data_IF_692431308762
#
_entry.id   IF_692431308762
#
_cell.length_a   1.000
_cell.length_b   1.000
_cell.length_c   1.000
_cell.angle_alpha   90.00
_cell.angle_beta   90.00
_cell.angle_gamma   90.00
#
_symmetry.space_group_name_H-M   'P 1'
#
loop_
_entity.id
_entity.type
_entity.pdbx_description
1 polymer ?
#
# COMPACT_ATOMS: atom_id res chain seq x y z
N UNK A 1 5.94 51.65 20.55
CA UNK A 1 6.21 50.26 20.82
C UNK A 1 5.67 49.13 20.27
N UNK A 2 6.73 48.02 20.18
CA UNK A 2 5.72 47.01 19.40
C UNK A 2 5.09 45.72 20.20
N UNK A 3 4.13 45.05 19.74
CA UNK A 3 3.27 44.03 20.14
C UNK A 3 3.67 42.96 20.12
N UNK A 4 4.69 42.04 20.91
CA UNK A 4 4.78 40.54 21.03
C UNK A 4 4.68 39.63 19.97
N UNK A 5 5.42 39.02 20.20
CA UNK A 5 5.35 37.71 19.50
C UNK A 5 4.49 36.70 19.99
N UNK A 6 3.48 36.15 18.80
CA UNK A 6 2.41 34.68 19.57
C UNK A 6 3.58 33.79 18.98
N UNK A 7 3.64 32.90 20.12
CA UNK A 7 4.53 31.87 20.44
C UNK A 7 3.78 30.61 19.69
N UNK A 8 3.16 29.78 18.58
CA UNK A 8 2.42 28.95 18.27
C UNK A 8 2.95 27.80 18.79
N UNK A 9 3.32 27.56 20.42
CA UNK A 9 3.24 25.95 20.22
C UNK A 9 2.22 25.04 19.86
N UNK A 10 2.73 24.13 19.07
CA UNK A 10 2.53 22.80 18.89
C UNK A 10 1.64 22.16 19.63
N UNK A 11 0.56 21.65 19.12
CA UNK A 11 -0.36 20.81 20.26
C UNK A 11 -0.45 19.47 19.85
N UNK A 12 0.42 19.28 20.79
CA UNK A 12 0.71 17.26 20.70
C UNK A 12 -0.63 16.73 20.98
N UNK A 13 -1.12 16.15 19.85
CA UNK A 13 -2.20 15.41 19.68
C UNK A 13 -2.29 13.76 20.42
N UNK A 14 -2.85 13.55 21.47
CA UNK A 14 -2.48 12.78 22.47
C UNK A 14 -3.75 11.73 21.88
N UNK A 15 -3.14 10.79 21.41
CA UNK A 15 -4.05 9.42 20.71
C UNK A 15 -4.62 8.32 22.00
N UNK A 16 -6.22 8.66 22.23
CA UNK A 16 -6.49 7.67 23.06
C UNK A 16 -5.92 6.04 23.39
N UNK A 17 -5.87 5.94 24.46
CA UNK A 17 -5.08 4.51 24.98
C UNK A 17 -5.70 3.22 24.02
N UNK A 18 -5.11 2.75 22.86
CA UNK A 18 -5.90 1.52 22.72
C UNK A 18 -6.36 0.50 23.88
N UNK A 19 -7.95 -0.19 23.74
CA UNK A 19 -8.58 -0.94 24.33
C UNK A 19 -8.05 -2.09 25.16
N UNK A 20 -7.22 -2.27 26.00
CA UNK A 20 -6.52 -3.74 26.73
C UNK A 20 -7.22 -5.00 25.97
N UNK A 21 -6.40 -5.80 25.59
CA UNK A 21 -6.72 -6.97 25.46
C UNK A 21 -5.81 -7.72 24.27
N UNK A 22 -4.94 -7.09 23.23
CA UNK A 22 -4.53 -8.19 22.03
C UNK A 22 -3.07 -7.88 22.18
N UNK A 23 -2.55 -8.83 22.83
CA UNK A 23 -0.92 -9.09 22.29
C UNK A 23 -0.23 -9.59 21.37
N UNK A 24 0.09 -7.92 20.93
CA UNK A 24 0.52 -8.39 19.24
C UNK A 24 2.05 -8.69 19.23
N UNK A 25 1.96 -10.28 18.67
CA UNK A 25 3.16 -11.05 18.76
C UNK A 25 4.26 -10.59 17.80
N UNK A 26 5.15 -9.97 18.88
CA UNK A 26 6.32 -9.71 17.96
C UNK A 26 6.96 -10.73 16.86
N UNK A 27 7.04 -10.21 15.65
CA UNK A 27 7.14 -11.03 14.24
C UNK A 27 8.64 -11.08 14.41
N UNK A 28 9.33 -12.65 14.01
CA UNK A 28 10.08 -12.76 13.86
C UNK A 28 11.22 -11.89 12.52
N UNK A 29 12.55 -11.17 13.32
CA UNK A 29 12.67 -10.68 12.27
C UNK A 29 13.92 -11.45 11.18
N UNK A 30 13.45 -11.69 10.01
CA UNK A 30 14.10 -12.28 8.62
C UNK A 30 15.51 -11.97 8.52
N UNK A 31 16.24 -12.52 8.03
CA UNK A 31 17.85 -12.48 7.55
C UNK A 31 17.36 -11.22 6.55
N UNK A 32 18.40 -10.12 6.49
CA UNK A 32 18.31 -8.91 5.30
C UNK A 32 18.97 -9.69 4.14
N UNK A 33 18.78 -9.71 3.16
CA UNK A 33 19.58 -9.95 2.12
C UNK A 33 20.65 -9.16 1.95
N UNK A 34 21.89 -9.54 1.50
CA UNK A 34 23.21 -8.72 1.33
C UNK A 34 23.37 -8.56 -0.25
N UNK A 35 24.01 -7.25 -0.90
CA UNK A 35 24.11 -6.88 -1.98
C UNK A 35 23.37 -5.68 -2.50
N UNK A 36 23.27 -5.68 -4.00
CA UNK A 36 22.58 -4.95 -4.71
C UNK A 36 21.04 -5.07 -4.02
N UNK A 37 20.20 -4.17 -3.88
CA UNK A 37 18.95 -4.38 -4.27
C UNK A 37 18.08 -5.20 -5.45
N UNK A 38 17.56 -6.06 -5.70
CA UNK A 38 16.96 -6.21 -6.82
C UNK A 38 15.36 -6.38 -6.67
N UNK A 39 15.06 -4.75 -7.17
CA UNK A 39 13.45 -4.31 -7.39
C UNK A 39 12.53 -5.22 -8.23
N UNK A 40 11.45 -5.70 -7.81
CA UNK A 40 10.80 -6.51 -8.39
C UNK A 40 9.40 -5.39 -9.17
N UNK A 41 9.35 -4.24 -8.88
CA UNK A 41 8.29 -4.11 -8.98
C UNK A 41 7.50 -3.72 -10.55
N UNK A 42 6.55 -3.33 -10.81
CA UNK A 42 6.08 -3.34 -12.44
C UNK A 42 6.74 -1.90 -13.35
N UNK A 43 6.39 -0.86 -12.23
CA UNK A 43 6.64 0.39 -12.68
C UNK A 43 7.81 1.01 -11.79
N UNK A 44 8.63 0.09 -11.13
CA UNK A 44 9.74 1.03 -10.08
C UNK A 44 9.12 1.90 -8.37
N UNK A 45 7.82 1.45 -8.62
CA UNK A 45 7.11 1.42 -7.14
C UNK A 45 8.04 1.10 -5.83
N UNK A 46 8.64 0.14 -5.45
CA UNK A 46 9.64 -0.51 -4.65
C UNK A 46 10.73 0.39 -4.67
N UNK A 47 11.54 0.56 -5.91
CA UNK A 47 12.96 0.94 -6.47
C UNK A 47 12.44 2.52 -5.65
N UNK A 48 11.34 3.78 -6.13
CA UNK A 48 11.18 4.78 -5.73
C UNK A 48 10.84 4.96 -4.77
N UNK A 49 10.04 4.07 -3.41
CA UNK A 49 9.87 4.07 -2.14
C UNK A 49 11.19 4.15 -1.28
N UNK A 50 12.02 3.17 -2.06
CA UNK A 50 13.42 2.82 -1.30
C UNK A 50 14.17 4.32 -1.27
N UNK A 51 13.89 4.79 -2.43
CA UNK A 51 14.81 6.07 -2.57
C UNK A 51 13.84 7.37 -2.01
N UNK A 52 13.01 7.34 -2.31
CA UNK A 52 11.97 8.91 -1.18
C UNK A 52 12.84 8.50 0.44
N UNK A 53 12.65 7.18 0.82
CA UNK A 53 12.63 7.03 1.99
C UNK A 53 14.21 6.81 2.56
N UNK A 54 15.03 7.27 1.53
CA UNK A 54 16.46 7.40 2.21
C UNK A 54 16.65 5.99 2.66
N UNK A 55 16.37 4.60 1.78
CA UNK A 55 16.77 3.06 2.13
C UNK A 55 16.25 2.81 3.59
N UNK A 56 15.30 3.72 3.69
CA UNK A 56 14.99 3.60 5.58
C UNK A 56 14.94 1.81 6.13
N UNK A 57 15.84 1.62 7.54
CA UNK A 57 15.45 0.32 7.74
C UNK A 57 14.34 0.05 8.41
N UNK A 58 13.82 -1.05 8.82
CA UNK A 58 12.62 -1.73 9.91
C UNK A 58 11.25 -0.87 9.35
N UNK A 59 10.87 -0.15 8.15
CA UNK A 59 9.74 0.15 7.77
C UNK A 59 8.57 -0.39 7.57
N UNK A 60 7.34 -0.10 7.96
CA UNK A 60 5.63 -0.88 7.51
C UNK A 60 5.32 -0.51 6.76
N UNK A 61 4.87 -1.67 5.70
CA UNK A 61 4.35 -1.37 4.72
C UNK A 61 2.91 -2.14 4.67
N UNK A 62 2.14 -1.75 3.83
CA UNK A 62 0.79 -2.83 3.44
C UNK A 62 0.73 -2.59 1.50
N UNK A 63 0.86 -3.98 1.51
CA UNK A 63 0.40 -4.64 0.16
C UNK A 63 -0.60 -4.73 -0.31
N UNK A 64 -1.97 -4.22 -0.47
CA UNK A 64 -3.19 -4.78 -1.01
C UNK A 64 -3.24 -5.20 -2.05
N UNK A 65 -3.93 -6.24 -2.54
CA UNK A 65 -3.75 -7.32 -3.62
C UNK A 65 -2.55 -7.46 -4.24
N UNK A 66 -1.50 -8.17 -2.89
CA UNK A 66 -0.53 -8.21 -2.91
C UNK A 66 0.00 -9.44 -4.07
N UNK A 67 -0.90 -10.69 -4.46
CA UNK A 67 -0.43 -10.71 -5.54
C UNK A 67 0.47 -12.18 -5.92
N UNK A 68 1.37 -12.60 -6.68
CA UNK A 68 2.75 -13.51 -6.35
C UNK A 68 3.54 -12.88 -5.46
N UNK A 69 4.10 -13.24 -4.52
CA UNK A 69 4.85 -12.84 -3.41
C UNK A 69 6.33 -12.17 -4.13
N UNK A 70 7.01 -12.25 -5.15
CA UNK A 70 7.80 -11.57 -5.96
C UNK A 70 7.73 -10.90 -6.88
N UNK A 71 6.84 -11.50 -8.14
CA UNK A 71 6.98 -11.10 -9.23
C UNK A 71 6.17 -9.91 -8.83
N UNK A 72 5.99 -9.06 -9.58
CA UNK A 72 5.80 -7.41 -9.68
C UNK A 72 5.40 -6.84 -8.44
N UNK A 73 5.98 -7.31 -7.28
CA UNK A 73 5.49 -7.30 -6.50
C UNK A 73 6.37 -5.71 -5.36
N UNK A 74 5.66 -4.94 -5.15
CA UNK A 74 5.74 -3.40 -4.81
C UNK A 74 6.57 -3.53 -3.28
N UNK A 75 6.35 -4.57 -2.53
CA UNK A 75 6.75 -4.52 -1.27
C UNK A 75 7.68 -5.43 -1.02
N UNK A 76 8.42 -6.65 -1.93
CA UNK A 76 9.59 -7.64 -1.74
C UNK A 76 10.78 -6.99 -1.39
N UNK A 77 11.24 -6.65 -2.40
CA UNK A 77 12.47 -5.30 -2.02
C UNK A 77 12.55 -4.82 -0.80
N UNK A 78 11.78 -4.23 -0.62
CA UNK A 78 11.67 -3.45 0.87
C UNK A 78 12.01 -4.48 1.78
N UNK A 79 10.81 -5.32 2.46
CA UNK A 79 10.98 -6.30 3.50
C UNK A 79 12.63 -7.17 2.82
N UNK A 80 13.33 -7.49 2.00
CA UNK A 80 14.14 -8.53 2.11
C UNK A 80 15.52 -7.59 1.93
N UNK A 81 15.64 -6.48 1.61
CA UNK A 81 16.98 -5.51 1.46
C UNK A 81 17.00 -4.28 2.64
N UNK A 82 15.80 -4.25 3.52
CA UNK A 82 15.76 -3.13 4.55
C UNK A 82 15.10 -3.79 5.35
N UNK A 83 14.96 -5.26 5.66
CA UNK A 83 14.10 -5.47 6.82
C UNK A 83 12.77 -5.09 7.38
N UNK A 84 12.17 -4.35 6.05
CA UNK A 84 10.81 -4.20 6.89
C UNK A 84 9.64 -5.14 6.61
N UNK A 85 9.00 -4.72 7.64
CA UNK A 85 7.97 -5.58 8.05
C UNK A 85 6.44 -5.15 7.46
N UNK A 86 5.25 -5.74 7.70
CA UNK A 86 4.15 -5.51 7.35
C UNK A 86 3.05 -6.43 6.71
N UNK A 87 2.08 -6.00 5.98
CA UNK A 87 1.00 -6.81 5.28
C UNK A 87 0.87 -7.05 3.96
N UNK A 88 1.05 -8.52 3.59
CA UNK A 88 0.16 -8.60 2.42
C UNK A 88 -0.80 -8.83 2.31
N UNK A 89 -2.53 -8.36 1.58
CA UNK A 89 -3.74 -8.45 1.67
C UNK A 89 -3.41 -9.05 0.36
N UNK A 90 -4.47 -10.06 0.04
CA UNK A 90 -5.01 -10.74 -0.72
C UNK A 90 -6.14 -11.67 -1.18
N UNK A 91 -7.02 -11.66 -1.76
CA UNK A 91 -8.13 -12.35 -1.82
C UNK A 91 -8.39 -13.52 -2.58
N UNK A 92 -7.77 -13.91 -3.63
CA UNK A 92 -7.07 -14.83 -4.15
C UNK A 92 -6.42 -16.46 -3.56
N UNK A 93 -7.50 -16.99 -3.14
CA UNK A 93 -6.68 -18.22 -2.35
C UNK A 93 -5.36 -18.80 -3.14
N UNK A 94 -5.56 -19.07 -4.43
CA UNK A 94 -4.09 -19.07 -5.21
C UNK A 94 -3.24 -19.05 -4.52
N UNK A 95 -2.92 -17.22 -4.41
CA UNK A 95 -1.65 -16.49 -3.69
C UNK A 95 -1.28 -16.84 -2.50
N UNK A 96 -2.24 -17.53 -1.50
CA UNK A 96 -2.14 -17.80 0.12
C UNK A 96 -0.58 -18.44 0.38
N UNK A 97 -0.76 -20.02 -0.31
CA UNK A 97 0.14 -20.47 0.03
C UNK A 97 1.48 -20.30 -0.11
N UNK A 98 1.99 -19.43 -1.60
CA UNK A 98 2.86 -18.80 -2.01
C UNK A 98 3.62 -17.83 -1.22
N UNK A 99 2.74 -16.79 -0.50
CA UNK A 99 3.15 -15.41 -0.12
C UNK A 99 3.34 -15.82 1.42
N UNK A 100 2.77 -16.88 1.75
CA UNK A 100 2.88 -17.46 3.24
C UNK A 100 4.11 -18.26 3.18
N UNK A 101 4.86 -18.71 2.16
CA UNK A 101 5.83 -19.78 1.63
C UNK A 101 7.45 -18.68 1.36
N UNK A 102 6.98 -17.35 1.08
CA UNK A 102 8.08 -16.65 0.69
C UNK A 102 8.33 -15.35 1.28
N UNK A 103 7.02 -14.97 2.06
CA UNK A 103 7.17 -13.62 2.57
C UNK A 103 7.29 -13.55 4.29
N UNK A 104 8.15 -12.86 4.60
CA UNK A 104 8.19 -12.81 6.07
C UNK A 104 7.24 -11.51 6.70
N UNK A 105 6.62 -10.74 5.95
CA UNK A 105 5.71 -10.04 6.51
C UNK A 105 4.31 -11.11 6.71
N UNK A 106 3.13 -10.15 7.26
CA UNK A 106 2.02 -10.95 7.85
C UNK A 106 1.00 -10.98 6.56
N UNK A 107 0.49 -11.85 6.23
CA UNK A 107 -0.49 -12.58 5.17
C UNK A 107 -1.79 -12.61 5.39
N UNK A 108 -2.54 -11.70 4.64
CA UNK A 108 -4.21 -11.91 5.63
C UNK A 108 -4.90 -12.08 4.03
N UNK A 109 -5.84 -13.27 4.02
CA UNK A 109 -6.49 -13.82 3.35
C UNK A 109 -7.75 -13.01 3.12
N UNK A 110 -8.23 -11.72 2.42
CA UNK A 110 -9.48 -11.41 2.72
C UNK A 110 -9.74 -10.37 1.54
N UNK A 111 -10.70 -10.37 1.04
CA UNK A 111 -11.09 -9.33 0.22
C UNK A 111 -11.39 -7.89 0.89
N UNK A 112 -11.12 -7.26 0.84
CA UNK A 112 -11.21 -5.71 1.03
C UNK A 112 -12.16 -4.97 0.22
N UNK A 113 -12.89 -4.49 1.27
CA UNK A 113 -14.32 -3.33 0.31
C UNK A 113 -14.78 -2.46 1.62
N UNK A 114 -15.35 -1.87 1.24
CA UNK A 114 -15.95 -0.37 1.69
C UNK A 114 -16.67 -0.74 3.04
N UNK A 115 -17.35 -2.19 3.49
CA UNK A 115 -17.82 -2.50 4.82
C UNK A 115 -17.45 -3.72 5.12
N UNK A 116 -17.43 -4.59 6.32
CA UNK A 116 -16.96 -5.75 6.42
C UNK A 116 -18.32 -6.77 6.49
N UNK A 117 -18.30 -8.11 6.59
CA UNK A 117 -18.84 -9.08 6.34
C UNK A 117 -19.72 -9.29 4.90
N UNK A 118 -19.60 -7.89 4.08
CA UNK A 118 -20.36 -8.44 3.30
C UNK A 118 -19.99 -9.60 2.53
N UNK A 119 -21.22 -10.18 1.60
CA UNK A 119 -20.86 -11.88 0.68
C UNK A 119 -20.31 -10.99 -0.46
N UNK A 120 -19.62 -10.98 -1.29
CA UNK A 120 -19.08 -10.45 -2.33
C UNK A 120 -18.77 -11.86 -3.74
N UNK A 121 -18.90 -11.58 -4.70
CA UNK A 121 -18.06 -12.57 -5.90
C UNK A 121 -16.89 -12.25 -6.10
N UNK A 122 -16.09 -12.94 -5.86
CA UNK A 122 -14.23 -12.55 -6.49
C UNK A 122 -14.07 -13.35 -7.71
N UNK A 123 -13.49 -12.59 -8.77
CA UNK A 123 -12.72 -13.27 -9.80
C UNK A 123 -11.39 -13.90 -9.37
N UNK A 124 -10.84 -15.37 -9.74
CA UNK A 124 -9.64 -15.68 -9.42
C UNK A 124 -8.68 -16.58 -10.23
N UNK A 125 -9.48 -16.37 -11.82
CA UNK A 125 -8.62 -17.36 -12.84
C UNK A 125 -8.08 -15.97 -13.69
N UNK A 126 -7.93 -14.88 -13.21
CA UNK A 126 -6.99 -13.98 -14.30
C UNK A 126 -5.58 -13.52 -13.87
N UNK A 127 -5.31 -14.44 -13.87
CA UNK A 127 -3.66 -13.86 -13.31
C UNK A 127 -3.84 -12.72 -12.12
N UNK A 128 -2.94 -11.59 -12.41
CA UNK A 128 -2.91 -10.15 -11.78
C UNK A 128 -4.03 -9.53 -11.58
N UNK A 129 -5.09 -9.84 -12.21
CA UNK A 129 -6.37 -8.98 -12.09
C UNK A 129 -7.50 -9.48 -11.45
N UNK A 130 -7.38 -10.31 -10.81
CA UNK A 130 -8.63 -11.00 -9.59
C UNK A 130 -8.97 -10.01 -8.86
N UNK A 131 -10.28 -10.19 -8.62
CA UNK A 131 -11.04 -8.77 -7.64
C UNK A 131 -12.22 -9.08 -7.21
N UNK A 132 -12.87 -8.00 -7.06
CA UNK A 132 -14.38 -7.96 -6.57
C UNK A 132 -15.37 -7.87 -7.40
N UNK A 133 -16.25 -8.75 -7.88
CA UNK A 133 -16.86 -8.76 -9.13
C UNK A 133 -18.22 -7.71 -8.75
N UNK A 134 -17.95 -6.89 -9.54
CA UNK A 134 -19.27 -5.57 -9.12
C UNK A 134 -19.08 -4.55 -10.75
N UNK A 135 -20.27 -4.34 -11.36
CA UNK A 135 -20.72 -3.15 -12.76
C UNK A 135 -19.36 -2.20 -12.44
N UNK A 136 -19.46 -1.58 -11.59
CA UNK A 136 -18.45 -0.33 -11.57
C UNK A 136 -16.74 -0.61 -11.43
N UNK A 137 -16.61 -1.66 -11.45
CA UNK A 137 -15.31 -2.43 -10.95
C UNK A 137 -14.34 -2.97 -12.41
N UNK A 138 -13.58 -3.20 -12.40
CA UNK A 138 -12.40 -3.57 -13.78
C UNK A 138 -12.95 -4.97 -13.79
N UNK A 139 -13.61 -6.01 -12.57
CA UNK A 139 -14.18 -6.74 -12.91
C UNK A 139 -15.86 -7.01 -12.90
N UNK A 140 -16.10 -6.21 -14.03
CA UNK A 140 -18.00 -5.59 -14.41
C UNK A 140 -18.28 -6.95 -14.05
N UNK A 141 -18.09 -7.76 -14.15
CA UNK A 141 -19.61 -9.25 -14.44
C UNK A 141 -18.48 -10.89 -14.23
N UNK A 142 -19.47 -11.81 -13.21
CA UNK A 142 -18.66 -12.77 -13.02
C UNK A 142 -18.83 -13.63 -14.25
N UNK A 143 -17.32 -13.48 -14.46
CA UNK A 143 -17.23 -14.47 -16.07
C UNK A 143 -15.71 -15.39 -15.34
N UNK A 144 -15.98 -16.18 -15.52
CA UNK A 144 -14.34 -17.93 -15.35
C UNK A 144 -14.99 -18.11 -14.18
N UNK A 145 -13.80 -18.22 -13.18
CA UNK A 145 -13.81 -19.06 -11.73
C UNK A 145 -14.01 -17.72 -11.13
N UNK A 146 -15.39 -17.90 -10.34
CA UNK A 146 -15.39 -16.68 -9.33
C UNK A 146 -15.76 -17.59 -7.80
N UNK A 147 -15.22 -17.25 -6.85
CA UNK A 147 -15.56 -17.52 -5.47
C UNK A 147 -16.40 -16.39 -4.89
N UNK A 148 -16.81 -17.09 -3.69
CA UNK A 148 -17.92 -15.79 -2.59
C UNK A 148 -16.83 -15.99 -1.46
N UNK A 149 -16.61 -14.37 -1.16
CA UNK A 149 -15.85 -13.82 0.14
C UNK A 149 -16.51 -13.27 0.94
N UNK A 150 -16.26 -13.23 2.24
CA UNK A 150 -16.52 -12.01 3.00
C UNK A 150 -15.88 -10.88 3.47
N UNK A 151 -16.45 -9.72 3.14
CA UNK A 151 -15.18 -8.73 2.78
C UNK A 151 -14.65 -8.23 4.35
N UNK A 152 -13.53 -7.77 4.62
CA UNK A 152 -13.00 -6.92 5.68
C UNK A 152 -12.96 -5.32 5.51
N UNK A 153 -12.50 -4.49 6.27
CA UNK A 153 -12.28 -2.85 5.78
C UNK A 153 -10.49 -3.03 5.87
N UNK A 154 -10.25 -2.08 5.63
CA UNK A 154 -8.62 -1.73 5.82
C UNK A 154 -8.43 -1.75 7.14
N UNK A 155 -9.28 -0.76 7.76
CA UNK A 155 -9.19 -0.48 8.82
C UNK A 155 -9.36 -2.06 10.06
N UNK A 156 -10.10 -3.06 9.69
CA UNK A 156 -10.10 -3.84 11.02
C UNK A 156 -8.69 -4.80 10.43
N UNK A 157 -8.30 -4.68 9.52
CA UNK A 157 -7.30 -5.45 8.89
C UNK A 157 -6.19 -4.85 9.47
N UNK A 158 -5.53 -3.57 9.85
CA UNK A 158 -4.97 -2.61 10.14
C UNK A 158 -4.81 -3.29 12.03
N UNK A 159 -5.94 -3.00 12.60
CA UNK A 159 -6.22 -3.09 14.11
C UNK A 159 -5.64 -4.85 14.47
N UNK A 160 -6.33 -5.31 13.83
CA UNK A 160 -6.33 -6.62 14.49
C UNK A 160 -4.97 -7.49 14.52
N UNK A 161 -4.06 -6.45 13.02
CA UNK A 161 -2.54 -6.81 13.19
C UNK A 161 -1.75 -5.64 14.19
N UNK A 162 -2.30 -5.04 14.51
CA UNK A 162 -1.55 -3.86 15.14
C UNK A 162 -0.84 -3.10 14.40
N UNK A 163 -1.40 -2.67 13.28
CA UNK A 163 -0.43 -1.78 12.56
C UNK A 163 -0.15 -0.34 13.02
N UNK A 164 1.05 0.15 12.93
CA UNK A 164 1.54 1.20 13.39
C UNK A 164 0.42 2.39 13.29
N UNK A 165 0.38 3.92 13.57
CA UNK A 165 -0.73 4.63 13.14
C UNK A 165 -0.37 5.09 12.13
N UNK A 166 1.20 5.82 11.87
CA UNK A 166 2.28 5.95 10.72
C UNK A 166 2.58 4.62 10.19
N UNK A 167 2.51 4.33 8.87
CA UNK A 167 2.77 3.77 7.77
C UNK A 167 3.77 4.40 7.16
N UNK A 168 4.59 3.40 6.35
CA UNK A 168 5.59 3.70 5.70
C UNK A 168 5.40 4.00 4.04
N UNK A 169 4.46 2.81 3.49
CA UNK A 169 4.06 2.65 2.33
C UNK A 169 3.03 2.12 2.38
N UNK A 170 2.10 2.70 1.37
CA UNK A 170 0.26 1.60 0.96
C UNK A 170 1.11 1.46 -0.45
N UNK A 171 0.95 0.29 -1.16
CA UNK A 171 0.54 -0.10 -2.36
C UNK A 171 -1.04 -0.39 -2.57
N UNK A 172 -1.72 0.09 -3.68
CA UNK A 172 -2.99 0.02 -3.72
C UNK A 172 -3.78 -0.18 -5.18
N UNK A 173 -3.61 -1.45 -5.31
CA UNK A 173 -3.97 -2.03 -7.01
C UNK A 173 -5.48 -2.69 -6.56
N UNK A 174 -6.42 -2.55 -5.99
CA UNK A 174 -7.79 -3.65 -6.11
C UNK A 174 -8.66 -3.71 -7.39
N UNK A 175 -7.93 -3.54 -8.54
CA UNK A 175 -8.73 -3.77 -9.69
C UNK A 175 -10.24 -2.69 -9.56
N UNK A 176 -9.85 -1.54 -9.83
CA UNK A 176 -11.08 -0.16 -9.49
C UNK A 176 -11.66 -0.36 -8.15
N UNK A 177 -11.47 -1.03 -7.02
CA UNK A 177 -12.25 -0.55 -5.81
C UNK A 177 -11.07 0.21 -5.24
N UNK A 178 -10.88 0.69 -5.58
CA UNK A 178 -9.63 1.57 -5.00
C UNK A 178 -10.71 3.05 -3.94
N UNK A 179 -11.35 3.26 -4.76
CA UNK A 179 -12.13 4.19 -3.62
C UNK A 179 -13.15 3.63 -2.80
N UNK A 180 -13.28 2.19 -2.80
CA UNK A 180 -14.07 1.78 -1.64
C UNK A 180 -13.36 1.67 -0.16
N UNK A 181 -12.10 0.88 -0.47
CA UNK A 181 -10.85 1.31 0.08
C UNK A 181 -10.95 2.25 1.23
N UNK A 182 -10.63 3.63 0.53
CA UNK A 182 -9.82 4.86 0.60
C UNK A 182 -11.05 6.00 0.96
N UNK A 183 -12.38 6.06 0.65
CA UNK A 183 -13.43 6.81 0.44
C UNK A 183 -13.50 7.31 1.83
N UNK A 184 -14.13 6.40 2.94
CA UNK A 184 -14.37 6.51 4.06
C UNK A 184 -12.86 5.66 5.22
N UNK A 185 -11.74 5.91 4.57
CA UNK A 185 -10.63 5.59 5.46
C UNK A 185 -10.73 6.36 6.70
N UNK A 186 -10.68 5.81 7.65
CA UNK A 186 -10.15 6.53 9.13
C UNK A 186 -8.72 7.78 8.67
N UNK A 187 -8.35 8.26 8.06
CA UNK A 187 -7.27 9.39 7.90
C UNK A 187 -6.82 9.89 9.41
N UNK A 188 -7.57 9.78 10.68
CA UNK A 188 -7.70 10.33 11.68
C UNK A 188 -6.83 9.46 12.55
N UNK A 189 -7.12 8.01 12.34
CA UNK A 189 -6.26 7.55 13.22
C UNK A 189 -5.27 6.37 12.14
N UNK A 190 -4.95 6.29 10.55
CA UNK A 190 -4.18 5.56 10.00
C UNK A 190 -3.53 6.33 8.93
N UNK A 191 -2.37 7.16 9.11
CA UNK A 191 -1.96 7.59 8.39
C UNK A 191 -0.40 7.11 7.24
N UNK A 192 -0.15 7.34 5.88
CA UNK A 192 0.66 6.72 4.85
C UNK A 192 1.40 7.71 4.86
N UNK A 193 3.11 7.86 4.63
CA UNK A 193 4.04 8.51 4.44
C UNK A 193 4.12 8.87 2.86
N UNK A 194 3.88 7.77 2.05
CA UNK A 194 3.79 7.10 0.60
C UNK A 194 2.69 6.48 0.15
N UNK A 195 2.13 6.59 -0.82
CA UNK A 195 1.02 5.60 -1.58
C UNK A 195 1.44 5.63 -2.94
N UNK A 196 1.02 4.07 -3.45
CA UNK A 196 1.01 4.27 -4.96
C UNK A 196 -0.42 3.71 -5.01
N UNK A 197 -1.07 4.19 -5.88
CA UNK A 197 -2.54 4.19 -5.94
C UNK A 197 -2.96 3.83 -7.66
N UNK A 198 -3.41 2.88 -8.03
CA UNK A 198 -3.70 2.61 -8.97
C UNK A 198 -4.91 3.16 -9.80
N UNK A 199 -4.95 4.43 -10.62
CA UNK A 199 -6.19 4.98 -11.31
C UNK A 199 -6.98 5.35 -9.89
N UNK A 200 -7.07 6.39 -9.10
CA UNK A 200 -7.62 6.79 -8.38
C UNK A 200 -8.72 7.75 -8.94
N UNK A 201 -9.94 7.49 -9.09
CA UNK A 201 -11.10 8.42 -9.05
C UNK A 201 -11.25 9.58 -8.97
N UNK A 202 -11.62 10.13 -9.84
CA UNK A 202 -11.35 11.76 -9.06
C UNK A 202 -12.00 12.23 -7.51
N UNK A 203 -12.92 11.52 -6.95
CA UNK A 203 -13.56 11.49 -5.99
C UNK A 203 -12.51 10.69 -5.20
N UNK A 204 -11.35 9.81 -5.32
CA UNK A 204 -10.49 9.35 -4.74
C UNK A 204 -9.46 10.48 -4.21
N UNK A 205 -9.11 10.96 -5.88
CA UNK A 205 -8.43 11.96 -5.71
C UNK A 205 -8.81 13.13 -4.62
N UNK A 206 -9.44 14.18 -4.52
CA UNK A 206 -10.23 14.94 -3.89
C UNK A 206 -10.19 14.56 -2.17
N UNK A 207 -10.73 13.30 -1.96
CA UNK A 207 -10.56 12.79 -0.23
C UNK A 207 -9.26 12.79 -0.30
N UNK A 208 -8.59 12.12 -0.88
CA UNK A 208 -7.12 12.03 -0.29
C UNK A 208 -6.30 13.64 -0.42
N UNK A 209 -6.70 14.48 -1.40
CA UNK A 209 -6.34 16.08 -1.05
C UNK A 209 -6.84 16.67 0.33
N UNK A 210 -8.21 16.52 0.49
CA UNK A 210 -8.53 16.66 1.68
C UNK A 210 -7.96 16.56 3.03
N UNK A 211 -7.43 14.97 3.19
CA UNK A 211 -6.89 14.20 4.17
C UNK A 211 -5.23 15.18 3.82
N UNK A 212 -4.80 15.23 3.54
CA UNK A 212 -3.25 15.97 3.83
C UNK A 212 -2.51 15.37 2.39
N UNK A 213 -2.87 15.04 1.77
CA UNK A 213 -1.76 13.98 0.70
C UNK A 213 -1.35 15.06 -0.43
N UNK A 214 -0.67 14.83 -1.38
CA UNK A 214 -0.32 15.38 -2.50
C UNK A 214 0.15 14.67 -3.40
N UNK A 215 -0.69 14.86 -4.75
CA UNK A 215 -0.05 13.78 -6.27
C UNK A 215 1.26 14.22 -6.42
N UNK A 216 1.89 13.24 -5.98
CA UNK A 216 3.49 13.43 -6.53
C UNK A 216 3.84 13.18 -8.18
N UNK A 217 3.47 12.32 -8.64
CA UNK A 217 3.92 11.50 -9.70
C UNK A 217 2.88 10.55 -10.77
N UNK A 218 2.73 10.44 -11.62
CA UNK A 218 2.27 9.35 -12.11
C UNK A 218 3.41 8.31 -12.68
N UNK A 219 3.38 6.92 -12.39
CA UNK A 219 4.26 6.40 -12.93
C UNK A 219 3.25 5.50 -14.21
N UNK A 220 4.01 5.35 -15.23
CA UNK A 220 2.90 4.26 -16.45
C UNK A 220 1.74 5.26 -17.03
N UNK A 221 1.56 6.78 -16.82
CA UNK A 221 0.33 7.36 -17.13
C UNK A 221 -0.30 6.65 -18.29
N UNK A 222 -0.12 6.48 -19.55
CA UNK A 222 -0.19 6.17 -21.00
C UNK A 222 -1.10 4.88 -20.69
N UNK A 223 -0.78 3.96 -20.18
CA UNK A 223 -1.37 2.08 -19.89
C UNK A 223 -1.78 1.92 -18.74
N UNK A 224 -1.19 2.24 -17.51
CA UNK A 224 -1.46 1.69 -16.06
C UNK A 224 -1.66 2.98 -15.06
N UNK A 225 -1.89 3.94 -15.34
CA UNK A 225 -2.68 5.15 -14.56
C UNK A 225 -2.03 4.86 -13.16
N UNK A 226 -0.71 4.60 -12.47
CA UNK A 226 -0.47 4.48 -10.84
C UNK A 226 0.46 5.76 -10.87
N UNK A 227 -0.16 5.97 -9.30
CA UNK A 227 -0.15 7.43 -9.40
C UNK A 227 0.60 7.24 -7.94
N UNK A 228 1.98 8.19 -7.57
CA UNK A 228 2.55 8.67 -6.52
C UNK A 228 2.07 9.10 -5.63
N UNK A 229 1.48 9.18 -4.20
CA UNK A 229 0.97 9.92 -3.38
C UNK A 229 1.77 10.73 -1.89
N UNK A 230 2.01 11.38 -1.41
CA UNK A 230 2.81 11.78 -0.88
C UNK A 230 1.65 12.46 0.80
N UNK A 231 1.84 12.12 1.93
CA UNK A 231 1.56 12.89 3.01
C UNK A 231 1.86 14.45 2.83
N UNK A 232 1.41 15.55 2.97
CA UNK A 232 1.99 16.91 3.19
C UNK A 232 3.50 16.86 4.23
N UNK A 233 3.18 16.33 5.35
CA UNK A 233 3.99 16.60 6.32
C UNK A 233 5.58 15.69 5.70
N UNK A 234 5.12 14.42 5.18
CA UNK A 234 6.66 13.87 4.58
C UNK A 234 7.34 14.18 3.53
N UNK A 235 6.04 15.21 2.60
CA UNK A 235 7.00 15.76 1.14
C UNK A 235 7.64 16.49 2.14
N UNK A 236 7.18 17.51 3.06
CA UNK A 236 8.17 18.22 3.25
C UNK A 236 9.42 18.24 4.05
N UNK A 237 9.31 16.60 4.27
CA UNK A 237 10.58 16.19 4.89
C UNK A 237 11.46 16.18 3.91
N UNK A 238 11.00 15.66 2.42
CA UNK A 238 12.19 15.44 1.45
C UNK A 238 13.24 16.61 1.64
N UNK A 239 14.67 15.79 1.15
CA UNK A 239 15.60 17.19 1.33
C UNK A 239 15.76 17.13 -0.82
N UNK A 240 16.71 17.88 -0.90
CA UNK A 240 16.34 18.18 -2.42
C UNK A 240 17.20 16.94 -3.08
N UNK A 241 17.85 16.16 -3.05
CA UNK A 241 17.99 15.04 -3.48
C UNK A 241 16.82 14.24 -3.75
N UNK A 242 16.44 13.83 -2.61
CA UNK A 242 15.07 13.06 -2.77
C UNK A 242 14.11 13.53 -3.77
N UNK A 243 13.87 15.06 -3.78
CA UNK A 243 13.25 15.82 -4.49
C UNK A 243 13.52 15.53 -5.84
N UNK A 244 14.72 15.86 -6.19
CA UNK A 244 14.95 15.26 -7.52
C UNK A 244 14.70 13.88 -8.08
N UNK A 245 15.47 13.41 -7.20
CA UNK A 245 15.12 12.06 -7.27
C UNK A 245 13.50 11.48 -7.96
N UNK A 246 12.53 12.22 -7.35
CA UNK A 246 11.07 11.84 -7.40
C UNK A 246 10.79 12.46 -9.41
N UNK A 247 11.64 13.89 -9.03
CA UNK A 247 11.32 14.26 -10.18
C UNK A 247 11.65 13.72 -11.90
N UNK A 248 13.01 13.20 -11.55
CA UNK A 248 13.53 12.82 -12.59
C UNK A 248 13.29 10.75 -12.81
N UNK A 249 12.72 10.47 -11.88
CA UNK A 249 12.77 9.09 -11.35
C UNK A 249 12.48 8.20 -12.95
N UNK A 250 13.21 7.47 -13.70
CA UNK A 250 12.67 6.42 -14.43
C UNK A 250 12.66 4.76 -14.43
N UNK A 251 11.89 4.41 -14.28
CA UNK A 251 11.74 2.95 -13.80
C UNK A 251 12.42 2.23 -14.96
N UNK A 252 13.30 1.35 -14.01
CA UNK A 252 14.11 0.83 -14.58
C UNK A 252 13.36 -0.42 -15.50
N UNK A 253 13.21 -0.77 -16.74
CA UNK A 253 11.92 -1.44 -17.43
C UNK A 253 12.80 -3.17 -17.61
N UNK A 254 13.57 -3.20 -17.59
CA UNK A 254 14.12 -4.28 -17.89
C UNK A 254 14.20 -5.42 -17.13
N UNK A 255 14.03 -5.35 -15.54
CA UNK A 255 13.80 -6.23 -14.11
C UNK A 255 12.79 -6.95 -14.67
N UNK A 256 11.85 -7.21 -14.87
CA UNK A 256 10.87 -8.08 -14.72
C UNK A 256 10.61 -9.51 -15.74
N UNK A 257 11.94 -9.78 -16.34
CA UNK A 257 12.55 -10.57 -16.47
C UNK A 257 11.79 -12.12 -15.85
N UNK A 258 11.41 -12.82 -16.11
CA UNK A 258 10.74 -14.07 -15.39
C UNK A 258 9.25 -14.20 -14.83
N UNK A 259 8.30 -13.19 -14.93
CA UNK A 259 6.86 -12.90 -14.42
C UNK A 259 6.43 -13.48 -15.82
N UNK A 260 5.02 -14.35 -15.33
CA UNK A 260 3.71 -14.37 -15.97
C UNK A 260 3.20 -12.94 -16.57
N UNK A 261 2.78 -13.32 -18.08
CA UNK A 261 2.41 -11.93 -18.59
C UNK A 261 1.16 -11.39 -17.72
N UNK A 262 1.21 -10.31 -17.40
CA UNK A 262 -0.35 -9.45 -15.92
C UNK A 262 -1.27 -9.64 -18.03
#
# INVERSE_FOLDING_TARGET
GPPRNHDVSARNASWPPRSVGHHCPLRPKHAIKKGNPKFQSQLGQDQLVSLLLGEKREGYFVDLAANDPVCISNSYALEQYWGWQGLCIEGNPRYIPHLQARRACTVVHSAVDSEPNRTVQFRVDNNFLGGIVSPELNNARARGKVITLQTRTLQEILDTNCAPPVIDYLSLDVEGAEWRVLGHFPFSQYQFRLMTVERPTKQLADVLRRQGYTRARSLGAKKWGEEVWLSRTFRHSLNPAQLKALDTFKPNRNRVQDCPKR
#
